data_IF_075471583024
#
_entry.id   IF_075471583024
#
_cell.length_a   1.000
_cell.length_b   1.000
_cell.length_c   1.000
_cell.angle_alpha   90.00
_cell.angle_beta   90.00
_cell.angle_gamma   90.00
#
_symmetry.space_group_name_H-M   'P 1'
#
loop_
_entity.id
_entity.type
_entity.pdbx_description
1 polymer ?
#
# COMPACT_ATOMS: atom_id res chain seq x y z
N UNK A 1 -6.96 -14.47 12.51
CA UNK A 1 -5.76 -13.43 13.63
C UNK A 1 -5.63 -14.14 14.83
N UNK A 2 -6.20 -15.20 15.48
CA UNK A 2 -5.86 -14.87 16.84
C UNK A 2 -3.82 -15.71 16.34
N UNK A 3 -3.40 -16.47 16.00
CA UNK A 3 -2.14 -16.46 15.42
C UNK A 3 -1.62 -15.95 15.22
N UNK A 4 -1.35 -14.08 14.72
CA UNK A 4 -1.06 -13.51 14.28
C UNK A 4 -0.64 -12.20 15.05
N UNK A 5 0.97 -12.04 15.11
CA UNK A 5 0.85 -10.72 15.69
C UNK A 5 -0.04 -9.61 15.85
N UNK A 6 -0.03 -8.61 16.91
CA UNK A 6 -0.82 -7.15 16.61
C UNK A 6 -0.79 -6.33 17.72
N UNK A 7 0.09 -4.69 17.54
CA UNK A 7 -0.73 -4.42 16.41
C UNK A 7 0.07 -4.64 15.04
N UNK A 8 -0.66 -4.84 13.71
CA UNK A 8 -0.24 -4.73 12.45
C UNK A 8 1.48 -3.53 12.38
N UNK A 9 2.44 -4.37 12.52
CA UNK A 9 3.66 -3.43 12.46
C UNK A 9 4.45 -3.34 10.83
N UNK A 10 3.91 -3.86 9.91
CA UNK A 10 5.19 -4.41 8.79
C UNK A 10 5.17 -3.23 8.07
N UNK A 11 6.39 -2.94 7.41
CA UNK A 11 6.01 -1.48 6.73
C UNK A 11 5.08 -2.22 4.85
N UNK A 12 4.59 -1.39 4.70
CA UNK A 12 3.73 -1.21 3.73
C UNK A 12 4.05 -0.04 2.73
N UNK A 13 4.23 -0.53 1.19
CA UNK A 13 4.77 0.28 0.16
C UNK A 13 3.41 0.21 -1.09
N UNK A 14 2.73 1.19 -1.32
CA UNK A 14 2.29 1.08 -2.53
C UNK A 14 2.53 1.88 -3.68
N UNK A 15 2.94 1.04 -4.89
CA UNK A 15 2.97 1.30 -6.04
C UNK A 15 2.27 1.23 -7.16
N UNK A 16 2.04 3.14 -7.96
CA UNK A 16 1.34 3.00 -9.14
C UNK A 16 2.53 2.30 -10.42
N UNK A 17 2.16 1.76 -10.94
CA UNK A 17 3.46 1.20 -12.20
C UNK A 17 3.28 2.16 -13.31
N UNK A 18 4.05 2.25 -13.88
CA UNK A 18 4.68 3.09 -14.76
C UNK A 18 5.19 1.90 -15.51
N UNK A 19 4.22 1.72 -17.00
CA UNK A 19 4.19 0.69 -17.88
C UNK A 19 4.92 0.72 -19.02
N UNK A 20 5.96 1.83 -18.98
CA UNK A 20 7.28 1.83 -20.21
C UNK A 20 8.05 0.38 -20.34
N UNK A 21 8.33 0.47 -21.57
CA UNK A 21 9.10 -1.15 -21.86
C UNK A 21 10.40 -0.99 -20.78
N UNK A 22 10.68 -2.34 -20.04
CA UNK A 22 11.96 -1.94 -19.12
C UNK A 22 13.15 -1.79 -19.93
N UNK A 23 13.26 -2.75 -21.58
CA UNK A 23 14.36 -2.83 -21.93
C UNK A 23 14.35 -1.48 -22.71
N UNK A 24 13.44 -0.50 -22.74
CA UNK A 24 13.54 0.71 -23.87
C UNK A 24 13.88 2.20 -22.85
N UNK A 25 13.56 2.38 -21.68
CA UNK A 25 13.60 3.29 -20.78
C UNK A 25 13.50 2.07 -18.97
N UNK A 26 13.89 2.88 -17.70
CA UNK A 26 14.01 2.23 -16.53
C UNK A 26 12.25 2.79 -16.02
N UNK A 27 11.73 2.25 -15.73
CA UNK A 27 9.56 2.40 -15.09
C UNK A 27 10.05 3.43 -13.80
N UNK A 28 10.00 4.41 -13.87
CA UNK A 28 9.26 5.15 -13.00
C UNK A 28 8.24 5.37 -12.12
N UNK A 29 8.45 4.20 -11.22
CA UNK A 29 6.83 4.04 -10.56
C UNK A 29 6.77 4.96 -9.49
N UNK A 30 5.52 5.79 -9.47
CA UNK A 30 5.09 6.80 -8.35
C UNK A 30 4.99 5.51 -6.93
N UNK A 31 5.52 5.90 -5.83
CA UNK A 31 5.20 4.77 -4.28
C UNK A 31 5.65 5.76 -3.25
N UNK A 32 4.62 5.11 -2.29
CA UNK A 32 4.53 6.30 -1.06
C UNK A 32 4.60 4.88 -0.31
N UNK A 33 5.19 4.55 1.03
CA UNK A 33 5.71 4.30 2.30
C UNK A 33 5.28 4.18 3.25
N UNK A 34 4.70 3.93 4.32
CA UNK A 34 4.33 3.41 5.60
C UNK A 34 4.42 2.58 6.74
N UNK A 35 5.09 2.78 7.85
CA UNK A 35 5.51 2.05 8.60
C UNK A 35 3.73 2.15 9.78
N UNK A 36 3.44 1.36 10.09
CA UNK A 36 2.56 1.10 10.78
C UNK A 36 2.90 1.69 12.21
N UNK A 37 2.08 3.07 12.59
CA UNK A 37 2.03 2.93 14.11
C UNK A 37 1.31 2.18 15.27
N UNK A 38 1.70 1.59 15.97
CA UNK A 38 1.20 0.41 16.87
C UNK A 38 0.01 1.44 17.90
N UNK A 39 -0.10 2.65 17.92
CA UNK A 39 -1.23 3.90 18.55
C UNK A 39 -2.48 3.56 17.64
N UNK A 40 -2.41 3.18 16.28
CA UNK A 40 -3.63 3.80 15.23
C UNK A 40 -4.08 2.73 15.52
N UNK A 41 -5.90 2.93 15.75
CA UNK A 41 -7.11 2.25 15.47
C UNK A 41 -6.77 0.95 14.12
N UNK A 42 -6.20 1.83 12.81
CA UNK A 42 -6.34 0.99 11.82
C UNK A 42 -5.36 -0.32 11.68
N UNK A 43 -4.78 -0.27 12.96
CA UNK A 43 -3.93 -1.45 12.29
C UNK A 43 -4.11 -2.48 13.62
N UNK A 44 -4.92 -2.19 14.96
CA UNK A 44 -5.03 -3.06 15.83
C UNK A 44 -5.71 -4.41 15.06
N UNK A 45 -5.91 -5.25 15.97
CA UNK A 45 -6.08 -6.51 15.73
C UNK A 45 -8.03 -6.60 15.54
N UNK A 46 -8.34 -6.75 14.19
CA UNK A 46 -9.61 -6.82 13.89
C UNK A 46 -10.58 -7.14 14.62
N UNK A 47 -11.54 -6.32 15.15
CA UNK A 47 -13.30 -7.24 15.87
C UNK A 47 -13.48 -7.96 14.95
N UNK A 48 -14.78 -8.49 15.53
CA UNK A 48 -16.04 -9.23 15.01
C UNK A 48 -17.07 -8.66 14.24
N UNK A 49 -17.08 -7.30 15.17
CA UNK A 49 -18.15 -6.63 14.54
C UNK A 49 -17.34 -5.01 14.14
N UNK A 50 -17.54 -5.02 12.65
CA UNK A 50 -17.00 -4.17 11.38
C UNK A 50 -18.20 -3.42 11.11
N UNK A 51 -18.68 -2.78 11.82
CA UNK A 51 -19.99 -1.54 11.62
C UNK A 51 -19.21 -1.06 10.72
N UNK A 52 -19.48 -0.07 9.35
CA UNK A 52 -18.70 0.97 8.53
C UNK A 52 -19.14 2.30 9.21
N UNK A 53 -19.36 2.14 10.69
CA UNK A 53 -19.18 3.60 10.95
C UNK A 53 -17.49 3.77 11.72
N UNK A 54 -17.10 2.29 11.98
CA UNK A 54 -16.33 2.07 13.04
C UNK A 54 -14.42 2.61 12.12
N UNK A 55 -14.21 3.88 12.19
CA UNK A 55 -13.05 4.31 11.86
C UNK A 55 -11.52 3.90 11.72
N UNK A 56 -11.84 2.26 12.69
CA UNK A 56 -11.01 0.88 13.03
C UNK A 56 -10.70 0.49 11.27
N UNK A 57 -12.02 0.41 10.37
CA UNK A 57 -11.99 0.26 9.46
C UNK A 57 -12.18 1.14 8.14
N UNK A 58 -11.45 2.20 8.47
CA UNK A 58 -11.37 2.83 7.46
C UNK A 58 -9.94 2.82 6.52
N UNK A 59 -9.61 2.80 5.36
CA UNK A 59 -8.21 2.53 4.55
C UNK A 59 -7.76 3.35 5.34
N UNK A 60 -6.29 3.18 5.37
CA UNK A 60 -4.77 3.69 5.87
C UNK A 60 -4.35 3.89 4.57
N UNK A 61 -4.03 5.23 3.77
CA UNK A 61 -3.67 5.50 2.96
C UNK A 61 -2.96 7.10 2.54
N UNK A 62 -2.24 7.16 1.43
CA UNK A 62 -2.39 8.50 0.97
C UNK A 62 -3.51 9.44 0.00
N UNK A 63 -3.90 10.44 0.43
CA UNK A 63 -5.54 10.89 -0.59
C UNK A 63 -4.79 11.58 -1.74
N UNK A 64 -3.26 11.96 -1.62
CA UNK A 64 -2.64 12.92 -2.33
C UNK A 64 -1.91 12.44 -2.73
N UNK A 65 -2.48 10.58 -3.45
CA UNK A 65 -0.61 9.40 -4.27
C UNK A 65 -0.41 10.35 -5.63
N UNK A 66 -1.05 10.56 -6.36
CA UNK A 66 -0.69 11.61 -7.61
C UNK A 66 -1.44 12.41 -8.09
N UNK A 67 -1.14 13.14 -9.21
CA UNK A 67 -2.37 14.28 -9.54
C UNK A 67 -2.99 14.06 -10.65
N UNK A 68 -4.08 14.08 -10.69
CA UNK A 68 -5.02 14.03 -12.44
C UNK A 68 -3.72 14.03 -13.38
N UNK A 69 -3.10 15.24 -13.32
CA UNK A 69 -2.09 15.77 -14.62
C UNK A 69 -1.28 15.04 -14.44
N UNK A 70 -0.17 14.66 -13.55
CA UNK A 70 1.03 13.62 -13.42
C UNK A 70 0.85 12.12 -14.24
N UNK A 71 -0.08 11.54 -13.27
CA UNK A 71 -0.78 10.35 -13.93
C UNK A 71 -0.54 10.21 -15.56
N UNK A 72 -0.44 11.06 -16.25
CA UNK A 72 -1.02 11.49 -17.44
C UNK A 72 0.89 11.56 -18.29
N UNK A 73 1.42 11.96 -17.70
CA UNK A 73 2.64 12.19 -18.21
C UNK A 73 3.50 10.99 -18.49
N UNK A 74 3.74 9.74 -18.03
CA UNK A 74 4.11 8.53 -18.25
C UNK A 74 3.01 7.61 -18.34
N UNK A 75 3.47 6.20 -19.22
CA UNK A 75 3.00 5.22 -19.68
C UNK A 75 1.99 4.34 -17.98
N UNK A 76 1.76 5.45 -17.10
CA UNK A 76 1.28 4.68 -15.64
C UNK A 76 0.12 4.64 -16.28
N UNK A 77 -1.09 5.08 -17.40
CA UNK A 77 -2.19 4.90 -17.59
C UNK A 77 -1.59 4.33 -19.31
N UNK A 78 -2.30 2.54 -19.26
CA UNK A 78 -2.14 2.13 -20.57
C UNK A 78 -2.85 0.93 -21.06
N UNK A 79 -3.92 1.42 -22.27
CA UNK A 79 -4.86 0.23 -22.64
C UNK A 79 -5.72 0.46 -21.57
N UNK A 80 -6.27 1.84 -21.20
CA UNK A 80 -7.37 1.92 -20.11
C UNK A 80 -7.25 1.43 -18.84
N UNK A 81 -5.68 0.63 -19.07
CA UNK A 81 -5.46 0.06 -17.30
C UNK A 81 -4.73 0.87 -16.41
N UNK A 82 -4.40 0.35 -15.53
CA UNK A 82 -3.39 1.24 -14.36
C UNK A 82 -2.99 -0.04 -13.22
N UNK A 83 -1.46 -0.66 -13.19
CA UNK A 83 -1.11 -1.91 -12.05
C UNK A 83 -0.32 -0.60 -10.65
N UNK A 84 -1.95 -1.24 -10.07
CA UNK A 84 -1.25 -1.21 -8.28
C UNK A 84 -0.90 -2.54 -7.37
N UNK A 85 0.49 -1.63 -7.26
CA UNK A 85 1.62 -2.83 -6.43
C UNK A 85 1.33 -2.49 -4.98
N UNK A 86 0.95 -3.23 -3.86
CA UNK A 86 0.54 -3.15 -2.85
C UNK A 86 2.05 -4.42 -1.69
N UNK A 87 2.88 -3.97 -1.52
CA UNK A 87 3.65 -4.84 -1.02
C UNK A 87 4.15 -4.62 1.05
N UNK A 88 3.77 -5.70 1.63
CA UNK A 88 4.08 -6.17 2.69
C UNK A 88 5.46 -6.64 3.22
N UNK A 89 6.42 -5.47 3.86
CA UNK A 89 7.87 -5.86 4.12
C UNK A 89 7.97 -6.92 5.40
N UNK A 90 7.46 -8.01 5.35
CA UNK A 90 7.60 -8.96 6.93
C UNK A 90 9.48 -9.54 6.69
N UNK A 91 9.73 -9.16 7.88
CA UNK A 91 10.76 -8.96 8.73
C UNK A 91 11.07 -11.01 8.28
N UNK A 92 12.16 -11.44 7.76
CA UNK A 92 12.93 -12.88 8.00
C UNK A 92 12.96 -13.26 9.47
N UNK A 93 11.71 -13.72 10.05
CA UNK A 93 12.31 -14.16 11.12
C UNK A 93 13.62 -15.68 11.15
N UNK A 94 14.37 -15.07 12.00
CA UNK A 94 16.26 -15.44 12.03
C UNK A 94 14.86 -17.01 12.74
N UNK A 95 14.70 -18.40 12.24
CA UNK A 95 14.84 -19.37 13.31
C UNK A 95 15.61 -19.76 13.95
N UNK A 96 15.87 -19.47 15.35
CA UNK A 96 16.61 -19.71 16.14
C UNK A 96 16.65 -21.00 16.62
#
# INVERSE_FOLDING_TARGET
DNLLEWPFSYRVTFSLLDQSDPSLSKPQHITETFHPDPNWKNFQKPGASRSSLDESTLGFGYPKFISHEDIKKRNYVRDNAIFIKASVEIPQKILA
#
